data_IF_517467504064
#
_entry.id   IF_517467504064
#
_cell.length_a   1.000
_cell.length_b   1.000
_cell.length_c   1.000
_cell.angle_alpha   90.00
_cell.angle_beta   90.00
_cell.angle_gamma   90.00
#
_symmetry.space_group_name_H-M   'P 1'
#
loop_
_entity.id
_entity.type
_entity.pdbx_description
1 polymer ?
#
# COMPACT_ATOMS: atom_id res chain seq x y z
N UNK A 1 11.53 11.91 -1.91
CA UNK A 1 12.53 10.40 -2.47
C UNK A 1 11.62 10.10 -3.81
N UNK A 2 12.65 9.41 -4.36
CA UNK A 2 12.52 8.72 -6.10
C UNK A 2 11.90 7.52 -5.26
N UNK A 3 10.49 7.50 -6.55
CA UNK A 3 9.66 5.94 -6.37
C UNK A 3 10.63 5.29 -6.85
N UNK A 4 10.95 3.97 -6.57
CA UNK A 4 11.29 3.03 -7.32
C UNK A 4 10.70 2.82 -8.77
N UNK A 5 11.35 2.25 -9.38
CA UNK A 5 11.34 1.78 -11.09
C UNK A 5 11.48 0.68 -11.51
N UNK A 6 10.68 -0.09 -11.78
CA UNK A 6 10.81 -1.07 -12.16
C UNK A 6 11.27 -1.12 -13.78
N UNK A 7 11.98 -1.80 -14.17
CA UNK A 7 12.45 -1.63 -15.65
C UNK A 7 12.03 -3.40 -16.41
N UNK A 8 11.99 -4.49 -15.36
CA UNK A 8 11.90 -5.84 -15.82
C UNK A 8 10.82 -6.59 -14.89
N UNK A 9 10.05 -7.65 -15.32
CA UNK A 9 9.30 -8.72 -14.96
C UNK A 9 10.15 -9.55 -15.06
N UNK A 10 9.63 -10.89 -14.38
CA UNK A 10 9.78 -12.82 -14.83
C UNK A 10 8.51 -13.19 -14.82
N UNK A 11 8.63 -13.72 -16.54
CA UNK A 11 7.58 -14.64 -17.06
C UNK A 11 7.93 -15.66 -17.03
N UNK A 12 6.93 -16.51 -16.99
CA UNK A 12 7.40 -18.09 -17.54
C UNK A 12 7.55 -18.39 -18.52
N UNK A 13 8.82 -19.15 -19.01
CA UNK A 13 9.48 -19.37 -20.41
C UNK A 13 8.98 -19.60 -21.60
N UNK A 14 7.45 -20.84 -20.93
CA UNK A 14 6.56 -21.09 -21.98
C UNK A 14 5.61 -20.19 -22.51
N UNK A 15 5.73 -18.96 -22.50
CA UNK A 15 5.25 -17.59 -22.80
C UNK A 15 5.99 -17.50 -24.01
N UNK A 16 7.26 -17.80 -24.59
CA UNK A 16 7.75 -17.89 -25.75
C UNK A 16 7.50 -18.79 -26.72
N UNK A 17 6.63 -19.52 -26.40
CA UNK A 17 5.83 -20.21 -27.74
C UNK A 17 4.63 -19.51 -28.15
N UNK A 18 4.68 -18.57 -28.12
CA UNK A 18 2.99 -17.57 -28.54
C UNK A 18 3.43 -16.23 -29.22
N UNK A 19 5.21 -16.29 -29.30
CA UNK A 19 5.67 -14.99 -30.30
C UNK A 19 5.14 -14.82 -31.48
N UNK A 20 4.96 -14.26 -32.34
CA UNK A 20 4.49 -13.55 -33.26
C UNK A 20 5.21 -12.69 -34.20
N UNK A 21 4.84 -12.13 -35.48
CA UNK A 21 5.15 -10.90 -35.84
C UNK A 21 7.01 -10.30 -36.42
N UNK A 22 7.86 -10.98 -36.93
CA UNK A 22 8.61 -10.53 -37.15
C UNK A 22 8.48 -9.43 -38.33
N UNK A 23 9.43 -8.52 -37.95
CA UNK A 23 10.38 -8.71 -37.50
C UNK A 23 10.71 -7.97 -35.93
N UNK A 24 9.22 -7.35 -35.40
CA UNK A 24 9.03 -6.68 -34.15
C UNK A 24 8.20 -7.96 -33.22
N UNK A 25 8.77 -9.27 -32.89
CA UNK A 25 8.28 -10.59 -32.28
C UNK A 25 7.80 -9.58 -30.94
N UNK A 26 6.37 -10.31 -30.57
CA UNK A 26 5.54 -9.89 -29.39
C UNK A 26 4.80 -11.00 -29.04
N UNK A 27 4.27 -11.22 -28.03
CA UNK A 27 3.29 -12.04 -27.75
C UNK A 27 1.91 -12.45 -28.13
N UNK A 28 1.51 -13.27 -28.58
CA UNK A 28 0.05 -13.24 -29.10
C UNK A 28 -0.86 -13.62 -28.25
N UNK A 29 -1.80 -12.94 -27.52
CA UNK A 29 -2.16 -13.08 -26.29
C UNK A 29 -3.38 -13.88 -26.54
N UNK A 30 -4.08 -13.59 -27.84
CA UNK A 30 -5.46 -14.61 -28.06
C UNK A 30 -4.55 -15.61 -28.27
N UNK A 31 -3.82 -16.16 -28.96
CA UNK A 31 -2.94 -17.66 -29.01
C UNK A 31 -2.50 -18.21 -28.13
N UNK A 32 -2.56 -17.29 -26.62
CA UNK A 32 -1.78 -18.30 -25.55
C UNK A 32 -3.10 -18.33 -25.13
N UNK A 33 -4.17 -17.46 -24.68
CA UNK A 33 -5.45 -17.22 -24.22
C UNK A 33 -6.26 -18.84 -25.00
N UNK A 34 -6.36 -19.34 -25.99
CA UNK A 34 -6.84 -20.39 -26.42
C UNK A 34 -6.28 -22.44 -26.18
N UNK A 35 -5.07 -21.53 -25.67
CA UNK A 35 -4.24 -22.88 -25.27
C UNK A 35 -3.68 -23.16 -23.86
N UNK A 36 -3.62 -21.80 -23.31
CA UNK A 36 -3.16 -21.95 -21.45
C UNK A 36 -4.41 -22.52 -20.76
N UNK A 37 -3.65 -23.50 -20.14
CA UNK A 37 -4.84 -23.86 -18.92
C UNK A 37 -4.83 -22.35 -17.63
N UNK A 38 -5.92 -22.67 -16.40
CA UNK A 38 -6.13 -21.36 -15.73
C UNK A 38 -5.07 -21.32 -14.81
N UNK A 39 -4.06 -22.30 -14.67
CA UNK A 39 -2.88 -22.28 -13.94
C UNK A 39 -1.68 -21.64 -14.68
N UNK A 40 -1.62 -21.75 -15.87
CA UNK A 40 -1.01 -20.76 -17.11
C UNK A 40 -1.17 -19.27 -16.47
N UNK A 41 -2.93 -19.03 -16.86
CA UNK A 41 -3.07 -17.28 -16.92
C UNK A 41 -3.09 -16.80 -15.74
N UNK A 42 -3.10 -17.56 -14.18
CA UNK A 42 -2.73 -17.45 -13.29
C UNK A 42 -1.19 -16.53 -13.00
N UNK A 43 -0.68 -17.49 -13.59
CA UNK A 43 1.17 -17.17 -13.41
C UNK A 43 1.10 -16.21 -13.91
N UNK A 44 1.21 -16.18 -15.34
CA UNK A 44 1.26 -15.23 -15.69
C UNK A 44 0.92 -13.81 -15.35
N UNK A 45 -1.06 -13.90 -14.77
CA UNK A 45 -1.19 -12.42 -14.11
C UNK A 45 -0.36 -11.97 -12.98
N UNK A 46 0.18 -12.76 -12.20
CA UNK A 46 0.94 -12.72 -11.05
C UNK A 46 2.38 -11.98 -11.06
N UNK A 47 2.49 -12.57 -12.57
CA UNK A 47 4.06 -11.74 -13.14
C UNK A 47 4.13 -10.56 -13.16
N UNK A 48 2.92 -9.81 -13.72
CA UNK A 48 2.45 -8.90 -13.64
C UNK A 48 1.48 -8.04 -12.30
N UNK A 49 1.22 -8.54 -11.28
CA UNK A 49 0.30 -8.35 -10.08
C UNK A 49 0.75 -9.30 -9.40
N UNK A 50 1.82 -9.41 -9.07
CA UNK A 50 2.56 -10.12 -7.76
C UNK A 50 1.58 -10.24 -6.27
N UNK A 51 1.26 -8.73 -6.18
CA UNK A 51 -0.15 -8.62 -5.22
C UNK A 51 -1.38 -8.98 -4.98
N UNK A 52 -1.65 -9.48 -6.05
CA UNK A 52 -2.88 -10.06 -6.41
C UNK A 52 -3.17 -11.51 -5.47
N UNK A 53 -4.14 -11.40 -4.61
CA UNK A 53 -4.32 -13.37 -4.12
C UNK A 53 -5.92 -13.71 -4.72
N UNK A 54 -5.91 -14.64 -5.63
CA UNK A 54 -7.30 -15.11 -5.93
C UNK A 54 -7.37 -16.40 -4.85
N UNK A 55 -9.01 -16.28 -4.41
CA UNK A 55 -9.45 -17.41 -3.80
C UNK A 55 -9.43 -18.92 -4.44
N UNK A 56 -9.67 -19.89 -3.97
CA UNK A 56 -9.21 -21.14 -4.51
C UNK A 56 -10.39 -21.42 -6.14
N UNK A 57 -11.81 -20.87 -5.72
CA UNK A 57 -12.78 -20.72 -6.85
C UNK A 57 -12.28 -19.50 -7.77
N UNK A 58 -11.32 -18.35 -7.55
CA UNK A 58 -11.51 -17.51 -8.27
C UNK A 58 -9.98 -18.09 -9.48
N UNK A 59 -8.91 -19.18 -8.81
CA UNK A 59 -8.20 -19.78 -9.63
C UNK A 59 -8.27 -20.75 -10.91
N UNK A 60 -9.65 -21.54 -10.82
CA UNK A 60 -10.62 -22.16 -11.06
C UNK A 60 -11.78 -21.57 -12.53
N UNK A 61 -11.97 -20.07 -12.16
CA UNK A 61 -12.82 -19.77 -12.90
C UNK A 61 -12.10 -19.27 -13.57
N UNK A 62 -12.31 -19.43 -15.21
CA UNK A 62 -11.98 -19.22 -16.40
C UNK A 62 -12.19 -18.20 -17.04
N UNK A 63 -13.31 -17.81 -16.63
CA UNK A 63 -14.11 -16.55 -17.62
C UNK A 63 -13.67 -15.21 -16.66
N UNK A 64 -13.33 -15.20 -15.38
CA UNK A 64 -12.49 -14.46 -14.39
C UNK A 64 -11.50 -14.49 -15.23
N UNK A 65 -10.55 -15.14 -14.77
CA UNK A 65 -9.43 -15.24 -15.71
C UNK A 65 -9.03 -14.33 -16.54
N UNK A 66 -9.79 -15.12 -17.66
CA UNK A 66 -10.18 -14.36 -19.02
C UNK A 66 -10.06 -12.89 -18.71
N UNK A 67 -11.25 -12.42 -18.43
CA UNK A 67 -11.46 -10.81 -18.54
C UNK A 67 -10.62 -10.31 -17.61
N UNK A 68 -9.83 -10.40 -16.53
CA UNK A 68 -8.50 -10.26 -16.30
C UNK A 68 -7.15 -9.90 -17.16
N UNK A 69 -7.43 -11.02 -17.73
CA UNK A 69 -5.71 -11.15 -18.62
C UNK A 69 -6.11 -10.33 -19.59
N UNK A 70 -7.09 -10.14 -20.51
CA UNK A 70 -7.30 -9.06 -21.76
C UNK A 70 -7.18 -7.62 -21.26
N UNK A 71 -8.22 -7.35 -19.97
CA UNK A 71 -8.88 -6.03 -19.64
C UNK A 71 -6.84 -5.53 -19.05
N UNK A 72 -6.25 -6.45 -18.22
CA UNK A 72 -5.20 -5.86 -17.45
C UNK A 72 -3.27 -6.45 -17.87
N UNK A 73 -3.37 -7.48 -18.31
CA UNK A 73 -2.36 -8.27 -19.15
C UNK A 73 -1.80 -8.02 -20.46
N UNK A 74 -2.85 -8.66 -21.49
CA UNK A 74 -2.66 -8.30 -22.74
C UNK A 74 -2.36 -6.73 -23.66
N UNK A 75 -2.97 -5.48 -22.69
CA UNK A 75 -2.09 -4.23 -23.15
C UNK A 75 -0.41 -4.20 -22.63
N UNK A 76 -0.39 -4.83 -21.72
CA UNK A 76 1.34 -4.47 -21.16
C UNK A 76 2.12 -5.80 -21.81
N UNK A 77 1.50 -6.80 -22.15
CA UNK A 77 2.29 -8.14 -23.15
C UNK A 77 2.74 -6.91 -24.33
N UNK A 78 1.96 -6.52 -24.82
CA UNK A 78 2.21 -5.35 -25.79
C UNK A 78 4.10 -4.61 -25.58
N UNK A 79 4.03 -4.20 -24.92
CA UNK A 79 5.17 -3.22 -24.82
C UNK A 79 6.37 -4.20 -23.87
N UNK A 80 6.14 -5.49 -23.82
CA UNK A 80 7.60 -6.28 -23.55
C UNK A 80 8.59 -6.56 -24.84
N UNK A 81 9.73 -5.93 -24.43
CA UNK A 81 11.21 -6.28 -25.29
C UNK A 81 11.33 -7.72 -24.78
N UNK A 82 11.19 -9.00 -26.43
CA UNK A 82 11.38 -10.12 -25.97
C UNK A 82 12.68 -10.79 -26.55
N UNK A 83 13.70 -10.72 -25.27
CA UNK A 83 15.19 -11.47 -25.45
C UNK A 83 15.26 -12.48 -25.49
N UNK A 84 15.72 -13.61 -26.24
CA UNK A 84 15.59 -15.07 -26.48
C UNK A 84 17.26 -15.27 -25.76
N UNK A 85 16.88 -15.38 -23.91
CA UNK A 85 18.26 -15.82 -23.42
C UNK A 85 18.04 -17.19 -23.08
N UNK A 86 19.15 -17.56 -22.54
CA UNK A 86 19.24 -19.06 -21.82
C UNK A 86 18.52 -19.90 -21.62
N UNK A 87 17.96 -21.29 -21.82
CA UNK A 87 17.01 -21.89 -21.14
C UNK A 87 16.71 -21.97 -19.72
N UNK A 88 16.13 -20.81 -18.93
CA UNK A 88 15.85 -20.99 -17.53
C UNK A 88 13.94 -21.43 -17.61
N UNK A 89 13.80 -21.49 -16.64
CA UNK A 89 12.29 -22.08 -16.33
C UNK A 89 11.25 -20.22 -16.80
N UNK A 90 12.55 -19.55 -15.88
CA UNK A 90 11.35 -17.97 -16.46
C UNK A 90 12.50 -17.04 -17.12
N UNK A 91 12.45 -15.81 -17.76
CA UNK A 91 12.78 -14.99 -18.71
C UNK A 91 12.85 -13.88 -17.91
N UNK A 92 13.40 -13.05 -18.07
CA UNK A 92 13.68 -11.43 -17.54
C UNK A 92 13.45 -10.63 -18.65
N UNK A 93 12.33 -10.43 -18.47
CA UNK A 93 11.55 -9.45 -19.93
C UNK A 93 11.32 -7.91 -19.45
N UNK A 94 12.27 -7.15 -20.24
CA UNK A 94 12.54 -5.77 -20.53
C UNK A 94 11.15 -4.73 -20.59
N UNK A 95 10.95 -4.10 -19.86
CA UNK A 95 9.52 -3.33 -20.37
C UNK A 95 9.68 -2.26 -21.03
N UNK A 96 9.60 -2.07 -21.77
CA UNK A 96 9.43 -0.34 -22.87
C UNK A 96 9.13 0.66 -22.38
N UNK A 97 7.95 0.63 -21.20
CA UNK A 97 7.63 1.79 -20.06
C UNK A 97 7.82 1.09 -19.17
N UNK A 98 8.62 1.73 -17.90
CA UNK A 98 8.98 1.22 -16.52
C UNK A 98 7.63 1.64 -15.55
N UNK A 99 7.05 0.73 -14.50
CA UNK A 99 6.47 0.77 -13.70
C UNK A 99 7.32 1.38 -12.37
N UNK A 100 5.79 2.68 -11.86
CA UNK A 100 6.03 2.86 -10.77
C UNK A 100 6.24 1.84 -9.47
N UNK A 101 7.06 1.76 -8.71
CA UNK A 101 6.77 0.36 -7.71
C UNK A 101 6.40 1.18 -6.68
N UNK A 102 5.21 1.78 -6.36
CA UNK A 102 4.42 2.10 -5.20
C UNK A 102 4.27 0.79 -4.80
N UNK A 103 4.95 0.22 -3.67
CA UNK A 103 4.61 -1.63 -3.65
C UNK A 103 2.83 -1.28 -2.99
N UNK A 104 2.31 -1.78 -3.98
CA UNK A 104 0.40 -1.79 -4.34
C UNK A 104 0.11 -2.69 -3.18
N UNK A 105 -1.21 -2.34 -2.81
CA UNK A 105 -1.71 -3.00 -1.88
C UNK A 105 -2.01 -4.86 -1.98
N UNK A 106 -2.07 -5.24 -1.31
CA UNK A 106 -2.57 -6.81 -1.62
C UNK A 106 -4.21 -7.12 -1.73
N UNK A 107 -4.17 -7.26 -2.87
CA UNK A 107 -5.49 -7.09 -3.44
C UNK A 107 -6.10 -8.74 -3.24
N UNK A 108 -7.63 -9.08 -2.53
CA UNK A 108 -8.04 -10.09 -2.93
C UNK A 108 -9.11 -10.06 -4.25
N UNK A 109 -8.85 -11.11 -4.94
CA UNK A 109 -9.85 -11.38 -5.78
C UNK A 109 -10.24 -12.89 -6.29
N UNK A 110 -11.90 -12.31 -5.93
CA UNK A 110 -12.83 -13.51 -5.75
C UNK A 110 -14.35 -13.50 -7.10
N UNK A 111 -14.25 -12.23 -7.57
CA UNK A 111 -14.83 -11.78 -8.31
C UNK A 111 -14.60 -11.06 -9.93
N UNK A 112 -15.10 -11.03 -10.78
CA UNK A 112 -14.81 -10.16 -11.67
C UNK A 112 -15.46 -8.17 -11.50
N UNK A 113 -16.05 -7.93 -10.18
CA UNK A 113 -16.27 -6.77 -9.68
C UNK A 113 -15.23 -6.45 -8.73
N UNK A 114 -14.03 -7.16 -8.57
CA UNK A 114 -13.08 -6.77 -7.53
C UNK A 114 -11.64 -6.16 -8.53
N UNK A 115 -12.18 -6.51 -10.10
CA UNK A 115 -11.11 -5.80 -11.11
C UNK A 115 -11.87 -5.31 -11.94
N UNK A 116 -10.81 -3.63 -12.28
CA UNK A 116 -11.31 -2.51 -12.69
C UNK A 116 -10.06 -1.71 -12.79
N UNK A 117 -8.94 -1.78 -13.87
CA UNK A 117 -8.10 -1.69 -14.05
C UNK A 117 -7.79 0.30 -13.55
N UNK A 118 -8.42 0.83 -14.05
CA UNK A 118 -9.02 2.57 -13.97
C UNK A 118 -9.16 2.42 -12.34
N UNK A 119 -9.69 1.96 -12.20
CA UNK A 119 -10.28 2.07 -10.24
C UNK A 119 -8.85 1.92 -9.23
N UNK A 120 -8.45 0.41 -9.86
CA UNK A 120 -6.88 0.52 -9.27
C UNK A 120 -5.93 1.10 -9.23
N UNK A 121 -5.45 1.63 -10.91
CA UNK A 121 -4.24 2.53 -10.78
C UNK A 121 -4.38 3.90 -10.09
N UNK A 122 -5.69 4.37 -10.57
CA UNK A 122 -5.88 5.97 -9.66
C UNK A 122 -6.15 5.28 -8.07
N UNK A 123 -6.70 4.64 -7.57
CA UNK A 123 -6.40 4.38 -5.91
C UNK A 123 -4.96 4.22 -5.53
N UNK A 124 -3.98 3.75 -6.52
CA UNK A 124 -2.86 3.59 -6.12
C UNK A 124 -1.54 4.97 -6.40
N UNK A 125 -2.46 5.34 -7.42
CA UNK A 125 -1.46 6.31 -8.01
C UNK A 125 -1.84 7.91 -7.00
N UNK A 126 -2.97 8.14 -6.67
CA UNK A 126 -3.50 8.68 -6.20
C UNK A 126 -3.82 8.93 -4.44
N UNK A 127 -4.28 7.45 -4.07
CA UNK A 127 -4.53 7.47 -2.83
C UNK A 127 -3.43 6.86 -1.51
N UNK A 128 -2.88 6.17 -2.12
CA UNK A 128 -2.43 4.94 -1.41
C UNK A 128 -0.89 5.70 -1.12
N UNK A 129 -0.29 6.67 -1.94
CA UNK A 129 0.76 7.20 -1.26
C UNK A 129 0.29 8.10 -0.20
N UNK A 130 -0.30 8.59 -0.49
CA UNK A 130 -0.43 9.40 1.10
C UNK A 130 -1.00 9.06 2.11
N UNK A 131 -1.67 7.57 2.01
CA UNK A 131 -1.82 6.56 3.23
C UNK A 131 -0.43 6.07 3.58
N UNK A 132 -0.11 5.95 2.50
CA UNK A 132 1.86 5.25 3.44
C UNK A 132 2.69 6.40 3.63
N UNK A 133 2.45 7.17 3.43
CA UNK A 133 3.53 8.53 3.33
C UNK A 133 3.07 9.33 5.01
N UNK A 134 2.16 8.74 5.78
CA UNK A 134 1.85 9.85 6.55
C UNK A 134 1.12 10.74 6.59
N UNK A 135 0.68 11.35 5.31
CA UNK A 135 -0.11 12.42 4.69
C UNK A 135 -1.48 12.19 5.08
N UNK A 136 -2.18 11.99 6.10
CA UNK A 136 -3.43 11.70 6.35
C UNK A 136 -4.63 12.37 5.87
N UNK A 137 -4.37 13.92 6.27
CA UNK A 137 -5.28 14.85 5.38
C UNK A 137 -5.65 14.85 4.01
N UNK A 138 -4.48 14.43 3.37
CA UNK A 138 -4.40 14.79 2.00
C UNK A 138 -4.94 13.38 1.33
N UNK A 139 -4.71 12.58 2.04
CA UNK A 139 -5.08 11.34 1.96
C UNK A 139 -6.79 10.85 2.00
N UNK A 140 -7.30 11.70 2.96
CA UNK A 140 -8.22 11.85 2.87
C UNK A 140 -9.31 12.66 1.63
N UNK A 141 -8.49 13.77 1.22
CA UNK A 141 -9.08 14.50 0.11
C UNK A 141 -9.24 13.69 -0.69
N UNK A 142 -7.97 13.02 -1.11
CA UNK A 142 -7.59 12.14 -2.12
C UNK A 142 -9.01 11.03 -1.94
N UNK A 143 -9.10 10.41 -1.54
CA UNK A 143 -10.15 9.44 -1.18
C UNK A 143 -11.39 10.16 -1.30
N UNK A 144 -11.85 11.31 -1.11
CA UNK A 144 -13.17 11.58 -1.07
C UNK A 144 -13.17 11.87 -2.64
N UNK A 145 -11.96 12.53 -3.08
CA UNK A 145 -12.29 12.69 -4.89
C UNK A 145 -12.11 11.43 -5.29
N UNK A 146 -12.03 10.52 -5.07
CA UNK A 146 -12.12 8.90 -5.63
C UNK A 146 -13.09 8.50 -5.56
N UNK A 147 -14.19 8.32 -4.20
CA UNK A 147 -15.09 7.90 -4.02
C UNK A 147 -16.49 8.92 -4.82
N UNK A 148 -15.91 9.93 -5.15
CA UNK A 148 -17.22 10.46 -6.08
C UNK A 148 -16.86 10.11 -7.35
N UNK A 149 -15.84 10.09 -7.78
CA UNK A 149 -15.49 9.38 -9.29
C UNK A 149 -16.00 7.95 -8.94
N UNK A 150 -15.79 6.91 -8.31
CA UNK A 150 -15.60 5.71 -8.38
C UNK A 150 -17.18 5.08 -7.40
N UNK A 151 -18.01 6.25 -7.19
CA UNK A 151 -19.17 6.47 -6.38
C UNK A 151 -18.76 5.37 -4.86
N UNK A 152 -18.18 4.68 -4.75
CA UNK A 152 -17.96 4.26 -3.06
C UNK A 152 -16.49 3.65 -3.22
N UNK A 153 -16.00 3.22 -2.16
CA UNK A 153 -14.60 2.57 -1.85
C UNK A 153 -15.19 0.81 -1.63
N UNK A 154 -14.31 -0.12 -1.76
CA UNK A 154 -14.36 -1.66 -1.74
C UNK A 154 -14.23 -1.78 -0.54
N UNK A 155 -14.38 -3.36 -0.16
CA UNK A 155 -13.02 -4.12 0.89
C UNK A 155 -11.90 -4.09 1.05
N UNK A 156 -11.44 -4.05 0.17
CA UNK A 156 -9.91 -3.51 -0.21
C UNK A 156 -8.68 -2.26 -0.05
N UNK A 157 -9.85 -1.23 -0.24
CA UNK A 157 -9.25 0.03 0.09
C UNK A 157 -10.24 0.39 1.19
N UNK A 158 -11.09 -0.11 1.78
CA UNK A 158 -11.27 0.35 3.26
C UNK A 158 -10.04 -0.35 3.85
N UNK A 159 -9.91 -1.57 3.52
CA UNK A 159 -8.73 -2.53 4.28
C UNK A 159 -7.22 -1.74 4.07
N UNK A 160 -6.93 -0.71 3.26
CA UNK A 160 -5.57 -0.10 3.41
C UNK A 160 -5.68 0.89 4.45
N UNK A 161 -6.84 1.78 4.41
CA UNK A 161 -6.96 2.90 5.51
C UNK A 161 -7.02 2.11 6.88
N UNK A 162 -7.70 1.35 7.24
CA UNK A 162 -7.59 0.08 8.47
C UNK A 162 -6.31 0.00 8.83
N UNK A 163 -5.58 -0.93 8.06
CA UNK A 163 -3.96 -1.24 8.52
C UNK A 163 -2.91 0.10 8.37
N UNK A 164 -3.29 1.36 7.93
CA UNK A 164 -2.95 2.24 8.30
C UNK A 164 -3.29 2.66 9.33
N UNK A 165 -4.48 3.02 9.71
CA UNK A 165 -5.18 3.33 11.08
C UNK A 165 -4.38 2.47 12.68
N UNK A 166 -3.94 1.29 11.93
CA UNK A 166 -3.21 0.32 12.96
C UNK A 166 -1.96 0.86 13.22
N UNK A 167 -1.72 1.06 12.29
CA UNK A 167 0.13 1.52 12.30
C UNK A 167 0.05 2.71 12.73
N UNK A 168 -0.85 3.66 12.56
CA UNK A 168 -0.72 5.02 13.33
C UNK A 168 -1.30 4.49 14.62
N UNK A 169 -2.31 3.89 15.56
CA UNK A 169 -2.39 3.34 16.84
C UNK A 169 -1.14 2.81 17.46
N UNK A 170 -0.44 2.05 16.77
CA UNK A 170 1.20 1.70 17.05
C UNK A 170 1.96 2.90 17.40
N UNK A 171 2.20 3.76 16.36
CA UNK A 171 3.01 5.15 16.72
C UNK A 171 2.04 6.01 18.12
N UNK A 172 1.04 5.58 18.24
CA UNK A 172 0.10 6.94 19.08
C UNK A 172 0.99 6.15 20.27
N UNK A 173 0.92 4.69 20.25
CA UNK A 173 1.34 3.92 21.69
C UNK A 173 3.09 4.24 22.22
N UNK A 174 3.50 4.36 21.18
CA UNK A 174 5.33 4.38 21.24
C UNK A 174 5.19 5.61 21.47
N UNK A 175 4.56 6.81 21.09
CA UNK A 175 4.50 8.07 21.65
C UNK A 175 4.15 8.57 22.83
N UNK A 176 3.16 7.77 23.47
CA UNK A 176 2.61 7.50 24.72
C UNK A 176 3.76 7.23 25.35
N UNK A 177 4.63 6.02 25.11
CA UNK A 177 5.22 5.41 26.24
C UNK A 177 6.61 6.62 26.45
N UNK A 178 7.21 7.03 24.91
CA UNK A 178 8.36 8.27 25.01
C UNK A 178 7.86 9.34 26.41
N UNK A 179 6.58 9.76 25.91
CA UNK A 179 6.28 10.40 27.04
C UNK A 179 6.10 10.74 28.09
N UNK A 180 5.56 9.08 28.81
CA UNK A 180 5.82 8.77 30.20
C UNK A 180 7.33 8.81 30.66
N UNK A 181 8.32 8.34 29.57
CA UNK A 181 9.85 8.16 29.95
C UNK A 181 10.11 10.02 30.42
N UNK A 182 9.77 10.81 29.29
CA UNK A 182 10.10 11.84 29.36
C UNK A 182 9.45 12.51 30.90
N UNK A 183 8.31 12.82 31.10
CA UNK A 183 7.79 12.77 32.35
C UNK A 183 8.63 12.43 33.92
N UNK A 184 8.75 10.54 33.96
CA UNK A 184 10.01 10.25 34.65
C UNK A 184 10.77 10.94 34.69
N UNK A 185 11.78 11.30 33.83
CA UNK A 185 13.14 12.11 33.92
C UNK A 185 12.72 13.06 34.30
N UNK A 186 12.03 14.20 34.14
CA UNK A 186 11.28 15.32 34.66
C UNK A 186 11.35 15.42 36.36
N UNK A 187 10.81 13.83 36.34
CA UNK A 187 10.14 13.89 38.04
C UNK A 187 11.50 13.73 38.73
N UNK A 188 12.70 13.11 37.82
CA UNK A 188 13.79 12.64 38.67
C UNK A 188 14.59 13.67 39.20
N UNK A 189 14.98 14.06 38.19
CA UNK A 189 15.54 15.54 37.89
C UNK A 189 14.97 16.89 39.07
N UNK A 190 13.69 16.63 39.34
CA UNK A 190 13.19 17.77 40.16
C UNK A 190 13.30 16.88 41.65
N UNK A 191 13.49 15.49 41.68
CA UNK A 191 14.10 15.03 43.50
C UNK A 191 15.47 15.07 43.55
N UNK A 192 16.47 15.24 42.51
CA UNK A 192 18.09 15.61 42.77
C UNK A 192 18.02 16.99 43.12
N UNK A 193 17.00 18.04 42.13
CA UNK A 193 17.17 18.93 42.50
C UNK A 193 16.77 19.82 44.37
N UNK A 194 15.98 18.83 44.89
CA UNK A 194 15.84 18.90 46.57
C UNK A 194 17.02 18.37 47.27
N UNK A 195 17.60 17.61 46.65
CA UNK A 195 18.83 17.00 48.07
C UNK A 195 19.26 18.30 48.38
N UNK A 196 19.36 18.03 49.91
CA UNK A 196 19.89 18.73 50.66
C UNK A 196 21.65 18.95 50.57
N UNK A 197 22.50 19.76 50.71
CA UNK A 197 23.84 20.14 50.67
C UNK A 197 24.03 19.64 48.96
N UNK A 198 23.22 19.85 47.98
CA UNK A 198 23.43 19.85 46.56
C UNK A 198 25.11 20.94 46.23
N UNK A 199 25.91 20.80 45.72
CA UNK A 199 26.80 21.97 45.16
C UNK A 199 26.59 22.42 43.92
N UNK A 200 26.96 23.75 44.08
CA UNK A 200 26.67 24.98 42.90
C UNK A 200 26.76 24.15 41.45
N UNK A 201 27.83 23.50 41.11
CA UNK A 201 27.80 23.11 39.84
C UNK A 201 27.11 21.97 39.45
N UNK A 202 26.64 20.93 40.47
CA UNK A 202 25.74 20.12 40.18
C UNK A 202 24.24 20.50 40.32
N UNK A 203 23.95 21.68 41.00
CA UNK A 203 23.24 22.28 40.69
C UNK A 203 22.37 22.93 39.39
N UNK A 204 23.62 23.86 38.63
CA UNK A 204 23.69 24.49 37.07
C UNK A 204 22.97 23.29 36.36
N UNK A 205 24.00 22.02 36.73
CA UNK A 205 23.90 21.10 35.66
C UNK A 205 22.80 20.31 35.68
N UNK A 206 21.79 20.18 36.97
CA UNK A 206 20.50 20.00 36.68
C UNK A 206 19.75 20.70 36.38
N UNK A 207 19.74 22.05 36.45
CA UNK A 207 19.09 22.91 35.94
C UNK A 207 18.56 23.29 34.73
N UNK A 208 20.17 22.98 33.91
CA UNK A 208 20.06 22.97 32.22
C UNK A 208 19.76 21.49 32.07
N UNK A 209 19.61 20.73 32.58
CA UNK A 209 19.39 19.14 32.40
C UNK A 209 17.66 19.24 32.34
N UNK A 210 17.12 19.86 33.09
CA UNK A 210 15.76 20.03 33.65
C UNK A 210 15.42 20.80 32.52
N UNK A 211 15.77 22.10 31.49
CA UNK A 211 15.91 22.95 30.68
C UNK A 211 15.45 22.01 29.33
N UNK A 212 16.49 21.29 28.83
CA UNK A 212 16.29 20.30 28.12
C UNK A 212 15.47 19.12 28.19
N UNK A 213 14.82 18.90 29.40
CA UNK A 213 14.26 17.82 29.46
C UNK A 213 12.60 18.46 29.31
N UNK A 214 12.05 19.68 29.69
CA UNK A 214 11.34 19.95 29.46
C UNK A 214 10.79 20.57 27.67
N UNK A 215 11.93 20.91 26.91
CA UNK A 215 11.78 20.73 25.76
C UNK A 215 11.73 19.55 24.83
N UNK A 216 12.39 18.30 25.21
CA UNK A 216 11.70 17.28 25.28
C UNK A 216 10.34 16.90 25.45
N UNK A 217 9.86 16.90 26.40
CA UNK A 217 8.77 17.23 26.75
C UNK A 217 7.52 17.66 26.05
N UNK A 218 8.11 18.88 26.00
CA UNK A 218 7.00 19.74 24.95
C UNK A 218 7.43 19.11 23.25
N UNK A 219 8.26 18.70 22.71
CA UNK A 219 8.15 18.14 21.68
C UNK A 219 7.61 16.68 21.63
N UNK A 220 7.23 15.98 22.63
CA UNK A 220 6.59 14.25 22.55
C UNK A 220 5.65 14.71 22.72
N UNK A 221 5.01 15.67 23.57
CA UNK A 221 3.36 16.25 23.81
C UNK A 221 2.88 16.45 21.99
N UNK A 222 3.80 17.51 21.43
CA UNK A 222 3.05 17.92 20.24
C UNK A 222 2.68 16.60 19.12
N UNK A 223 3.74 15.88 19.35
CA UNK A 223 4.07 14.79 18.40
C UNK A 223 2.78 13.60 18.76
N UNK A 224 2.37 13.55 20.13
CA UNK A 224 1.15 12.88 20.68
C UNK A 224 0.18 13.23 20.27
N UNK A 225 -0.36 15.30 20.23
CA UNK A 225 -1.52 15.52 19.69
C UNK A 225 -1.38 15.43 18.26
N UNK A 226 -0.53 15.28 17.50
CA UNK A 226 -0.42 15.42 15.78
C UNK A 226 -1.08 13.69 15.97
N UNK A 227 -0.27 12.66 16.28
CA UNK A 227 -0.90 11.29 16.46
C UNK A 227 -2.47 10.77 16.89
N UNK A 228 -2.85 10.99 17.79
CA UNK A 228 -3.76 11.09 18.11
C UNK A 228 -5.01 12.03 17.30
N UNK A 229 -4.76 12.89 16.40
CA UNK A 229 -5.65 13.48 15.24
C UNK A 229 -5.35 12.46 14.12
N UNK A 230 -4.43 12.17 13.69
CA UNK A 230 -3.84 11.10 12.94
C UNK A 230 -5.01 10.04 12.60
N UNK A 231 -4.82 9.41 13.80
CA UNK A 231 -5.16 7.92 14.60
C UNK A 231 -6.64 8.02 14.32
N UNK A 232 -7.45 9.45 14.95
CA UNK A 232 -9.32 9.48 14.86
C UNK A 232 -9.56 9.67 13.62
N UNK A 233 -8.49 10.62 12.72
CA UNK A 233 -9.31 10.26 11.01
C UNK A 233 -9.21 9.33 10.45
N UNK A 234 -8.26 8.58 10.84
CA UNK A 234 -8.38 7.34 9.85
C UNK A 234 -9.30 6.60 10.35
N UNK A 235 -9.51 6.47 11.71
CA UNK A 235 -10.97 5.86 11.89
C UNK A 235 -11.92 6.28 11.74
N UNK A 236 -12.52 7.62 11.81
CA UNK A 236 -13.43 8.16 11.26
C UNK A 236 -13.78 8.35 9.79
N UNK A 237 -12.75 8.21 9.36
CA UNK A 237 -12.77 7.93 7.48
C UNK A 237 -12.64 6.29 7.11
N UNK A 238 -12.77 5.19 7.62
CA UNK A 238 -12.88 3.88 7.58
C UNK A 238 -13.84 3.78 8.25
N UNK A 239 -14.82 4.08 9.38
CA UNK A 239 -15.94 3.72 9.18
C UNK A 239 -17.09 4.95 8.49
N UNK A 240 -16.74 5.57 8.36
CA UNK A 240 -17.44 6.14 7.50
C UNK A 240 -17.89 5.50 5.76
N UNK A 241 -16.73 5.36 5.54
CA UNK A 241 -16.89 4.33 3.79
C UNK A 241 -17.28 3.07 3.98
N UNK A 242 -17.18 2.42 5.28
CA UNK A 242 -17.47 1.07 5.70
C UNK A 242 -19.50 0.74 5.67
N UNK A 243 -19.76 2.02 6.23
CA UNK A 243 -21.17 2.57 6.45
C UNK A 243 -21.87 2.79 4.74
N UNK A 244 -20.79 3.51 4.22
CA UNK A 244 -21.55 3.74 2.52
C UNK A 244 -21.36 1.84 1.99
N UNK A 245 -20.51 1.45 2.00
CA UNK A 245 -20.11 0.04 1.59
C UNK A 245 -21.41 -0.90 1.37
N UNK A 246 -21.45 -0.65 2.93
CA UNK A 246 -22.82 -1.62 3.46
C UNK A 246 -24.42 -0.67 3.22
N UNK A 247 -24.08 0.25 2.74
CA UNK A 247 -25.74 0.70 2.05
C UNK A 247 -25.51 0.07 0.71
N UNK A 248 -24.22 0.41 0.23
CA UNK A 248 -24.69 0.02 -1.54
C UNK A 248 -24.83 -1.33 -1.75
N UNK A 249 -24.18 -2.05 -0.89
CA UNK A 249 -24.63 -3.71 -0.80
C UNK A 249 -26.12 -4.01 -0.37
N UNK A 250 -26.69 -3.34 -0.26
CA UNK A 250 -27.94 -3.61 0.74
C UNK A 250 -28.82 -3.35 -0.48
N UNK A 251 -28.11 -1.97 -1.36
CA UNK A 251 -29.40 -1.75 -2.45
C UNK A 251 -28.94 -2.80 -3.50
N UNK A 252 -28.15 -3.28 -3.87
CA UNK A 252 -27.66 -3.82 -4.93
C UNK A 252 -28.52 -5.35 -5.10
N UNK A 253 -29.23 -5.81 -3.42
CA UNK A 253 -29.79 -7.02 -3.55
C UNK A 253 -31.04 -6.87 -3.73
N UNK A 254 -31.75 -5.76 -4.21
CA UNK A 254 -33.49 -5.66 -4.56
C UNK A 254 -33.31 -5.35 -6.10
#
# INVERSE_FOLDING_TARGET
>A
MSTPVQFHIFLPSYILQYVVNEPRPRIDSDLFLSKATTSQIVEVILSFYPYFRFTQNAQEDHELLLKIFVEMIAPRLYYILIHVGPNTDYIQAQLSHPISIIQPSIRWVNSSADIDAGRIDHFNEFCLPNLKNGQYRLAAEAIKEFARKFEYLNHNEIGEILSTHDDALENYHELGGNLQVAYKSIEKINLQLLEPNLSLTSFQDLENKFKLANTSLKSHQDAMEVATKDAALLHALASYHKEVLEKQELNGQK
#
